data_IF_026588169257
#
_entry.id   IF_026588169257
#
_cell.length_a   1.000
_cell.length_b   1.000
_cell.length_c   1.000
_cell.angle_alpha   90.00
_cell.angle_beta   90.00
_cell.angle_gamma   90.00
#
_symmetry.space_group_name_H-M   'P 1'
#
loop_
_entity.id
_entity.type
_entity.pdbx_description
1 polymer ?
#
# COMPACT_ATOMS: atom_id res chain seq x y z
N UNK A 1 -44.11 -6.44 -27.32
CA UNK A 1 -43.67 -6.73 -25.77
C UNK A 1 -42.84 -7.60 -25.71
N UNK A 2 -41.11 -6.84 -25.08
CA UNK A 2 -40.41 -6.93 -25.18
C UNK A 2 -40.19 -7.09 -23.63
N UNK A 3 -39.91 -8.07 -22.75
CA UNK A 3 -39.35 -8.02 -21.14
C UNK A 3 -37.89 -7.69 -21.03
N UNK A 4 -37.94 -6.60 -20.92
CA UNK A 4 -36.53 -5.49 -20.27
C UNK A 4 -35.80 -6.57 -19.10
N UNK A 5 -34.38 -7.35 -19.42
CA UNK A 5 -33.57 -7.73 -18.87
C UNK A 5 -33.09 -6.80 -17.46
N UNK A 6 -33.90 -7.14 -16.20
CA UNK A 6 -32.82 -6.64 -15.30
C UNK A 6 -31.51 -6.60 -15.35
N UNK A 7 -30.45 -6.29 -15.02
CA UNK A 7 -29.14 -6.46 -14.87
C UNK A 7 -28.99 -7.20 -13.94
N UNK A 8 -27.55 -7.88 -13.92
CA UNK A 8 -27.45 -8.91 -12.80
C UNK A 8 -26.76 -8.06 -11.63
N UNK A 9 -26.49 -6.96 -11.78
CA UNK A 9 -25.74 -6.06 -10.21
C UNK A 9 -26.68 -5.90 -9.83
N UNK A 10 -27.99 -5.50 -10.35
CA UNK A 10 -29.43 -5.33 -9.33
C UNK A 10 -30.05 -6.13 -8.43
N UNK A 11 -29.43 -7.48 -8.79
CA UNK A 11 -29.63 -8.80 -7.81
C UNK A 11 -28.70 -8.96 -7.12
N UNK A 12 -27.94 -8.07 -7.31
CA UNK A 12 -26.43 -8.58 -6.30
C UNK A 12 -26.77 -7.73 -4.96
N UNK A 13 -27.86 -7.14 -5.15
CA UNK A 13 -27.99 -5.76 -3.81
C UNK A 13 -28.48 -6.45 -3.27
N UNK A 14 -29.73 -6.84 -3.85
CA UNK A 14 -30.81 -7.47 -3.06
C UNK A 14 -30.69 -8.67 -2.24
N UNK A 15 -30.17 -9.39 -3.33
CA UNK A 15 -29.12 -10.86 -2.64
C UNK A 15 -28.94 -10.75 -1.04
N UNK A 16 -27.74 -9.83 -1.28
CA UNK A 16 -27.13 -9.42 -0.09
C UNK A 16 -27.64 -9.35 1.56
N UNK A 17 -28.37 -8.43 1.38
CA UNK A 17 -29.65 -8.15 2.48
C UNK A 17 -29.88 -9.87 3.34
N UNK A 18 -30.52 -10.41 2.00
CA UNK A 18 -31.41 -11.97 2.30
C UNK A 18 -30.41 -12.81 3.00
N UNK A 19 -29.05 -12.93 2.31
CA UNK A 19 -28.09 -13.73 2.39
C UNK A 19 -27.16 -13.76 3.81
N UNK A 20 -27.19 -12.17 4.28
CA UNK A 20 -26.45 -12.20 5.62
C UNK A 20 -27.63 -11.78 6.34
N UNK A 21 -28.81 -11.81 6.42
CA UNK A 21 -29.96 -12.35 7.38
C UNK A 21 -30.45 -13.89 7.79
N UNK A 22 -30.05 -14.62 6.44
CA UNK A 22 -30.05 -16.18 6.68
C UNK A 22 -28.83 -16.91 7.42
N UNK A 23 -27.66 -16.21 7.46
CA UNK A 23 -26.56 -16.62 7.92
C UNK A 23 -26.60 -15.88 9.48
N UNK A 24 -26.67 -14.83 9.74
CA UNK A 24 -27.20 -14.20 10.98
C UNK A 24 -28.21 -15.42 11.51
N UNK A 25 -29.59 -15.74 10.91
CA UNK A 25 -30.47 -16.52 11.84
C UNK A 25 -29.86 -17.75 11.75
N UNK A 26 -29.18 -18.40 10.71
CA UNK A 26 -28.35 -19.66 11.36
C UNK A 26 -27.16 -19.44 12.28
N UNK A 27 -26.65 -19.03 12.84
CA UNK A 27 -25.54 -18.63 13.54
C UNK A 27 -26.45 -18.43 14.86
N UNK A 28 -27.38 -17.93 14.98
CA UNK A 28 -28.43 -17.72 15.92
C UNK A 28 -29.08 -18.87 16.52
N UNK A 29 -29.79 -19.52 15.73
CA UNK A 29 -30.66 -21.01 15.49
C UNK A 29 -28.94 -22.34 16.10
N UNK A 30 -28.19 -22.00 16.19
CA UNK A 30 -27.10 -23.12 16.25
C UNK A 30 -26.72 -22.80 17.56
N UNK A 31 -27.10 -21.51 18.32
CA UNK A 31 -26.58 -21.56 19.73
C UNK A 31 -27.75 -21.45 20.61
N UNK A 32 -28.25 -22.26 19.95
CA UNK A 32 -29.99 -22.46 21.25
C UNK A 32 -30.10 -23.77 21.50
N UNK A 33 -28.97 -24.66 21.11
CA UNK A 33 -29.26 -26.14 21.18
C UNK A 33 -27.94 -26.79 21.78
N UNK A 34 -27.52 -26.37 23.07
CA UNK A 34 -26.80 -26.54 23.35
C UNK A 34 -27.12 -26.93 25.07
N UNK A 35 -27.25 -27.52 25.98
CA UNK A 35 -27.77 -27.69 27.57
C UNK A 35 -26.65 -27.50 28.13
N UNK A 36 -26.47 -26.53 28.76
CA UNK A 36 -25.95 -26.39 29.88
C UNK A 36 -24.13 -25.41 29.98
N UNK A 37 -24.69 -24.33 29.72
CA UNK A 37 -23.75 -23.63 30.57
C UNK A 37 -24.02 -21.94 31.33
N UNK A 38 -24.29 -22.17 32.30
CA UNK A 38 -24.43 -20.99 33.75
C UNK A 38 -23.50 -20.64 33.30
N UNK A 39 -23.96 -19.10 33.31
CA UNK A 39 -23.10 -17.72 33.60
C UNK A 39 -21.83 -17.17 33.30
N UNK A 40 -21.12 -17.09 32.63
CA UNK A 40 -20.08 -16.08 32.63
C UNK A 40 -20.51 -14.91 32.31
N UNK A 41 -21.16 -13.13 32.95
CA UNK A 41 -20.90 -11.86 32.26
C UNK A 41 -19.20 -11.93 31.69
N UNK A 42 -19.77 -11.84 30.22
CA UNK A 42 -18.10 -11.14 30.27
C UNK A 42 -18.60 -10.89 28.49
N UNK A 43 -18.48 -9.78 28.09
CA UNK A 43 -18.97 -8.72 27.18
C UNK A 43 -17.88 -8.87 26.34
N UNK A 44 -16.96 -9.92 26.00
CA UNK A 44 -15.71 -9.92 25.14
C UNK A 44 -16.51 -9.67 24.03
N UNK A 45 -16.27 -8.50 23.06
CA UNK A 45 -16.42 -8.21 21.98
C UNK A 45 -15.43 -9.02 21.03
N UNK A 46 -16.08 -9.59 20.28
CA UNK A 46 -15.90 -10.28 19.03
C UNK A 46 -14.63 -9.54 18.23
N UNK A 47 -13.30 -9.44 19.05
CA UNK A 47 -12.13 -9.20 18.10
C UNK A 47 -12.41 -10.05 16.62
N UNK A 48 -12.81 -9.03 15.56
CA UNK A 48 -12.66 -9.79 14.17
C UNK A 48 -11.36 -10.58 14.03
N UNK A 49 -11.06 -12.02 13.78
CA UNK A 49 -9.74 -12.62 14.00
C UNK A 49 -9.30 -12.10 12.40
N UNK A 50 -8.05 -11.55 13.17
CA UNK A 50 -7.26 -10.61 12.10
C UNK A 50 -6.61 -12.74 11.12
N UNK A 51 -6.95 -12.12 9.70
CA UNK A 51 -6.32 -13.48 9.12
C UNK A 51 -4.94 -13.51 8.51
N UNK A 52 -3.87 -14.01 8.65
CA UNK A 52 -2.57 -14.24 9.04
C UNK A 52 -1.83 -13.70 7.30
N UNK A 53 -2.83 -14.44 6.34
CA UNK A 53 -2.54 -14.04 5.22
C UNK A 53 -2.50 -12.49 4.85
N UNK A 54 -2.96 -11.49 5.16
CA UNK A 54 -2.95 -10.23 4.96
C UNK A 54 -1.46 -9.37 5.69
N UNK A 55 -1.93 -9.91 6.73
CA UNK A 55 -0.52 -9.27 7.86
C UNK A 55 0.94 -9.75 6.94
N UNK A 56 1.03 -11.08 6.60
CA UNK A 56 2.41 -11.69 5.84
C UNK A 56 2.39 -11.12 4.43
N UNK A 57 0.82 -10.79 3.56
CA UNK A 57 1.06 -10.12 2.32
C UNK A 57 1.59 -8.55 2.79
N UNK A 58 1.46 -7.92 3.75
CA UNK A 58 1.78 -6.69 3.82
C UNK A 58 3.41 -6.74 4.54
N UNK A 59 3.47 -7.80 5.32
CA UNK A 59 4.66 -7.82 6.11
C UNK A 59 5.70 -7.63 4.46
N UNK A 60 5.83 -8.73 3.39
CA UNK A 60 6.41 -8.84 2.05
C UNK A 60 6.65 -7.43 1.99
N UNK A 61 5.01 -6.30 1.23
CA UNK A 61 5.76 -5.26 0.96
C UNK A 61 5.91 -4.05 1.84
N UNK A 62 5.97 -4.39 2.97
CA UNK A 62 6.81 -3.18 4.20
C UNK A 62 8.42 -3.41 3.90
N UNK A 63 9.25 -4.97 3.81
CA UNK A 63 10.41 -5.29 3.56
C UNK A 63 10.86 -4.69 2.54
N UNK A 64 9.91 -4.81 1.55
CA UNK A 64 10.58 -4.26 0.17
C UNK A 64 10.60 -2.56 0.17
N UNK A 65 9.74 -1.62 0.74
CA UNK A 65 9.90 -0.65 1.06
C UNK A 65 11.08 -0.32 2.34
N UNK A 66 11.38 -1.17 3.24
CA UNK A 66 12.60 -0.91 3.66
C UNK A 66 14.20 -1.33 2.52
N UNK A 67 14.34 -2.08 1.96
CA UNK A 67 14.98 -2.51 0.99
C UNK A 67 15.38 -1.58 0.01
N UNK A 68 14.33 -0.81 -0.98
CA UNK A 68 14.74 0.18 -1.46
C UNK A 68 15.01 1.20 -1.24
N UNK A 69 14.51 1.92 0.20
CA UNK A 69 15.31 2.75 0.81
C UNK A 69 16.86 2.42 1.48
N UNK A 70 17.26 1.33 1.56
CA UNK A 70 18.44 0.96 1.79
C UNK A 70 19.10 0.72 0.19
N UNK A 71 18.51 0.19 -0.57
CA UNK A 71 19.21 0.87 -2.24
C UNK A 71 19.54 1.84 -2.88
N UNK A 72 18.26 2.65 -2.27
CA UNK A 72 18.37 4.03 -2.90
C UNK A 72 19.78 4.69 -2.43
N UNK A 73 20.57 4.04 -1.27
CA UNK A 73 22.21 5.01 -1.79
C UNK A 73 23.21 4.58 -2.07
N UNK A 74 22.94 2.98 -2.99
CA UNK A 74 24.02 2.15 -3.98
C UNK A 74 23.51 2.72 -5.16
N UNK A 75 22.16 3.08 -5.17
CA UNK A 75 22.40 3.71 -6.71
C UNK A 75 23.09 5.15 -6.91
N UNK A 76 23.33 5.75 -5.74
CA UNK A 76 23.82 6.94 -6.01
C UNK A 76 25.31 7.11 -6.60
N UNK A 77 25.96 5.45 -6.09
CA UNK A 77 26.90 5.38 -6.21
C UNK A 77 27.06 4.55 -7.74
N UNK A 78 26.20 4.65 -8.88
CA UNK A 78 26.20 3.76 -10.28
C UNK A 78 26.55 1.97 -10.00
N UNK A 79 25.81 1.69 -9.12
CA UNK A 79 26.04 0.16 -8.81
C UNK A 79 24.62 -0.64 -9.92
N UNK A 80 25.69 -1.22 -10.95
CA UNK A 80 24.35 -1.42 -11.60
C UNK A 80 23.70 -2.55 -11.03
N UNK A 81 24.20 -3.90 -10.48
CA UNK A 81 23.11 -4.93 -9.62
C UNK A 81 22.25 -4.00 -8.80
N UNK A 82 22.50 -3.10 -7.92
CA UNK A 82 21.76 -2.73 -7.18
C UNK A 82 20.65 -1.73 -7.24
N UNK A 83 20.84 -1.13 -8.62
CA UNK A 83 20.02 -0.48 -9.37
C UNK A 83 19.01 -1.19 -10.78
N UNK A 84 19.38 -2.40 -10.91
CA UNK A 84 18.81 -3.65 -11.00
C UNK A 84 17.88 -3.87 -10.13
N UNK A 85 17.94 -4.24 -9.15
CA UNK A 85 17.12 -4.33 -7.73
C UNK A 85 16.08 -3.44 -7.58
N UNK A 86 17.14 -2.07 -6.89
CA UNK A 86 16.04 -0.83 -6.69
C UNK A 86 14.76 -1.13 -7.64
N UNK A 87 14.96 -0.52 -8.99
CA UNK A 87 13.99 -0.28 -9.79
C UNK A 87 12.96 -1.53 -10.40
N UNK A 88 13.21 -2.97 -10.22
CA UNK A 88 12.18 -4.05 -9.84
C UNK A 88 11.55 -4.25 -8.90
N UNK A 89 12.01 -3.68 -7.58
CA UNK A 89 11.68 -3.34 -6.34
C UNK A 89 10.29 -2.23 -6.31
N UNK A 90 10.97 -0.89 -7.48
CA UNK A 90 10.54 -0.03 -7.39
C UNK A 90 9.20 -0.04 -8.19
N UNK A 91 9.30 -0.79 -8.91
CA UNK A 91 7.97 -1.24 -10.32
C UNK A 91 7.03 -1.60 -9.70
N UNK A 92 6.62 -2.21 -8.33
CA UNK A 92 5.42 -2.76 -7.74
C UNK A 92 4.97 -2.43 -6.27
N UNK A 93 6.13 -2.39 -5.49
CA UNK A 93 6.25 -2.38 -4.05
C UNK A 93 5.31 -1.02 -3.56
N UNK A 94 4.97 -0.03 -3.95
CA UNK A 94 4.33 0.78 -3.42
C UNK A 94 2.82 1.18 -3.92
N UNK A 95 2.77 0.53 -5.53
CA UNK A 95 1.39 0.50 -5.96
C UNK A 95 0.68 -0.50 -5.07
N UNK A 96 1.46 -1.78 -4.53
CA UNK A 96 1.08 -3.30 -4.46
C UNK A 96 0.71 -2.65 -2.70
N UNK A 97 1.19 -1.63 -1.88
CA UNK A 97 1.19 -1.15 -0.96
C UNK A 97 -0.05 -0.27 -0.56
N UNK A 98 -0.28 0.67 -1.25
CA UNK A 98 -1.46 1.45 -1.77
C UNK A 98 -2.98 0.64 -2.11
N UNK A 99 -2.49 -0.51 -2.89
CA UNK A 99 -4.07 -1.07 -3.30
C UNK A 99 -3.99 -2.15 -1.80
N UNK A 100 -3.20 -2.28 -1.08
CA UNK A 100 -3.76 -3.32 0.12
C UNK A 100 -3.93 -2.20 1.41
N UNK A 101 -3.52 -0.78 1.05
CA UNK A 101 -4.47 0.08 1.55
C UNK A 101 -5.95 0.48 1.35
N UNK A 102 -6.32 0.21 0.13
CA UNK A 102 -7.43 0.52 -0.35
C UNK A 102 -8.86 -0.79 -0.13
N UNK A 103 -7.81 -1.68 0.06
CA UNK A 103 -8.36 -2.82 0.42
C UNK A 103 -9.18 -3.27 2.25
N UNK A 104 -8.59 -1.73 2.95
CA UNK A 104 -8.73 -1.91 4.42
C UNK A 104 -9.54 -1.12 4.70
N UNK A 105 -9.57 0.17 3.20
CA UNK A 105 -9.85 2.14 4.07
C UNK A 105 -11.16 1.90 3.89
N UNK A 106 -12.17 0.96 3.69
CA UNK A 106 -13.49 1.16 3.34
C UNK A 106 -14.37 1.22 4.86
N UNK A 107 -13.97 0.95 5.54
CA UNK A 107 -14.35 1.67 7.38
C UNK A 107 -14.11 3.30 7.46
N UNK A 108 -14.02 4.00 6.56
CA UNK A 108 -13.65 5.13 6.74
C UNK A 108 -14.89 6.29 6.69
N UNK A 109 -15.59 5.80 5.60
CA UNK A 109 -16.34 6.28 5.05
C UNK A 109 -17.74 5.19 4.74
N UNK A 110 -18.73 5.04 5.86
CA UNK A 110 -20.22 4.67 6.02
C UNK A 110 -20.93 5.49 6.16
N UNK A 111 -22.44 5.43 4.96
CA UNK A 111 -23.34 6.67 4.43
C UNK A 111 -24.03 6.97 6.29
N UNK A 112 -24.56 5.63 6.58
CA UNK A 112 -24.89 5.38 8.11
C UNK A 112 -23.95 6.27 9.62
N UNK A 113 -22.57 6.34 8.89
CA UNK A 113 -21.81 6.84 10.01
C UNK A 113 -21.00 8.23 9.83
N UNK A 114 -21.28 8.51 8.43
CA UNK A 114 -20.56 9.46 7.83
C UNK A 114 -18.58 9.44 7.47
N UNK A 115 -18.13 10.02 7.71
CA UNK A 115 -16.98 10.08 7.06
C UNK A 115 -16.22 10.23 8.39
N UNK A 116 -14.94 9.34 8.85
CA UNK A 116 -13.79 9.15 10.04
C UNK A 116 -12.99 10.62 9.57
N UNK A 117 -13.38 11.77 9.99
CA UNK A 117 -12.06 13.30 10.21
C UNK A 117 -11.06 12.40 10.63
N UNK A 118 -10.97 11.88 12.16
CA UNK A 118 -10.17 11.76 12.84
C UNK A 118 -8.77 10.35 12.20
N UNK A 119 -9.28 9.69 11.41
CA UNK A 119 -8.50 8.83 10.72
C UNK A 119 -7.19 9.75 9.70
N UNK A 120 -8.33 10.49 9.15
CA UNK A 120 -7.91 11.88 7.71
C UNK A 120 -6.67 12.57 8.76
N UNK A 121 -6.91 13.28 10.03
CA UNK A 121 -6.25 13.99 10.69
C UNK A 121 -4.94 13.01 11.28
N UNK A 122 -4.79 12.05 12.07
CA UNK A 122 -4.08 10.95 12.56
C UNK A 122 -2.94 10.87 11.33
N UNK A 123 -3.68 10.35 10.05
CA UNK A 123 -2.47 10.53 8.45
C UNK A 123 -1.52 11.45 8.62
N UNK A 124 -2.24 12.52 8.34
CA UNK A 124 -1.71 13.97 8.16
C UNK A 124 -1.12 14.42 9.60
N UNK A 125 -1.36 14.06 10.53
CA UNK A 125 -0.55 14.58 11.69
C UNK A 125 0.90 13.38 11.87
N UNK A 126 0.59 12.20 11.36
CA UNK A 126 1.96 11.53 11.66
C UNK A 126 2.83 11.84 10.27
N UNK A 127 2.02 12.52 9.43
CA UNK A 127 2.89 12.50 7.78
C UNK A 127 3.83 13.73 8.19
N UNK A 128 3.28 14.91 8.88
CA UNK A 128 3.88 16.19 9.40
C UNK A 128 4.97 16.06 10.45
N UNK A 129 4.63 15.20 11.24
CA UNK A 129 5.38 14.83 12.25
C UNK A 129 6.18 14.34 12.03
N UNK A 130 6.32 12.93 10.71
CA UNK A 130 7.74 12.42 10.38
C UNK A 130 8.57 13.30 9.35
N UNK A 131 8.00 14.21 8.92
CA UNK A 131 8.69 15.27 7.91
C UNK A 131 9.94 16.03 9.41
N UNK A 132 8.75 16.70 9.50
CA UNK A 132 9.36 17.68 10.62
C UNK A 132 10.79 16.58 11.52
N UNK A 133 10.60 15.29 11.71
CA UNK A 133 11.57 14.65 12.49
C UNK A 133 12.71 14.05 11.59
N UNK A 134 12.65 14.52 10.60
CA UNK A 134 13.37 13.71 9.39
C UNK A 134 13.82 15.08 9.31
N UNK A 135 13.30 16.05 9.03
CA UNK A 135 14.21 17.22 8.48
C UNK A 135 15.11 18.28 9.68
N UNK A 136 14.41 18.45 10.83
CA UNK A 136 15.36 18.68 11.92
C UNK A 136 17.16 18.26 11.58
N UNK A 137 17.73 16.93 11.97
CA UNK A 137 18.94 16.22 11.98
C UNK A 137 19.29 16.91 10.39
N UNK A 138 18.79 16.54 9.45
CA UNK A 138 19.04 17.54 7.84
C UNK A 138 19.40 19.12 8.25
N UNK A 139 19.02 19.41 8.79
CA UNK A 139 19.42 21.57 8.58
C UNK A 139 19.78 21.16 9.66
N UNK A 140 20.09 20.53 10.44
CA UNK A 140 21.27 21.18 11.72
C UNK A 140 22.22 20.31 10.85
N UNK A 141 22.58 19.75 10.03
CA UNK A 141 23.78 19.46 9.09
C UNK A 141 24.08 19.95 7.77
N UNK A 142 23.33 21.23 7.27
CA UNK A 142 23.24 21.86 6.35
C UNK A 142 23.08 21.44 5.05
N UNK A 143 22.27 19.97 5.44
CA UNK A 143 22.04 19.37 3.90
C UNK A 143 20.23 19.74 3.80
N UNK A 144 19.63 19.97 4.18
CA UNK A 144 18.28 20.44 4.22
C UNK A 144 17.58 20.84 3.20
N UNK A 145 16.55 20.28 2.46
CA UNK A 145 15.75 21.34 1.47
C UNK A 145 15.16 22.20 2.51
N UNK A 146 14.67 23.22 1.47
CA UNK A 146 13.74 24.72 2.17
C UNK A 146 12.57 24.29 3.11
N UNK A 147 12.55 24.34 3.85
CA UNK A 147 11.32 23.64 4.75
C UNK A 147 10.04 24.25 4.35
N UNK A 148 8.67 23.19 3.60
CA UNK A 148 7.74 23.74 3.17
C UNK A 148 7.04 22.56 3.56
N UNK A 149 5.85 22.69 4.41
CA UNK A 149 4.80 21.88 4.74
C UNK A 149 3.60 21.32 3.77
N UNK A 150 4.12 21.97 2.28
CA UNK A 150 3.17 21.54 1.36
C UNK A 150 3.57 20.99 0.21
N UNK A 151 5.10 20.85 0.19
CA UNK A 151 5.77 20.02 -0.32
C UNK A 151 6.53 19.12 0.31
N UNK A 152 5.64 17.99 1.02
CA UNK A 152 6.59 16.58 1.33
C UNK A 152 6.45 15.96 0.48
N UNK A 153 7.09 16.00 -0.50
CA UNK A 153 7.50 15.27 -1.55
C UNK A 153 8.55 14.63 -1.76
N UNK A 154 9.74 15.44 -1.85
CA UNK A 154 10.91 15.21 -1.56
C UNK A 154 11.19 14.41 -0.41
N UNK A 155 10.57 13.37 0.25
CA UNK A 155 11.31 12.82 1.49
C UNK A 155 9.68 11.59 1.66
N UNK A 156 10.36 10.35 2.37
CA UNK A 156 9.41 9.51 2.79
C UNK A 156 7.91 9.54 3.14
N UNK A 157 7.59 11.00 3.85
CA UNK A 157 6.23 10.88 4.31
C UNK A 157 5.11 10.98 3.50
N UNK A 158 5.75 11.04 1.85
CA UNK A 158 4.43 10.91 0.92
C UNK A 158 3.26 10.13 0.79
N UNK A 159 3.87 8.78 1.32
CA UNK A 159 2.88 7.98 1.12
C UNK A 159 1.33 8.01 2.62
N UNK A 160 1.94 8.97 3.55
CA UNK A 160 0.91 8.73 5.17
C UNK A 160 -0.22 10.17 4.17
N UNK A 161 0.55 11.19 3.41
CA UNK A 161 -0.24 12.30 3.13
C UNK A 161 -1.13 11.80 1.59
N UNK A 162 -0.71 10.52 1.18
CA UNK A 162 -1.71 9.99 0.05
C UNK A 162 -2.64 9.20 0.89
N UNK A 163 -2.28 8.81 2.10
CA UNK A 163 -3.70 7.69 2.36
C UNK A 163 -4.24 8.84 3.07
N UNK A 164 -3.99 10.17 3.60
CA UNK A 164 -5.27 11.17 4.36
C UNK A 164 -5.95 11.36 3.26
N UNK A 165 -5.29 12.08 2.25
CA UNK A 165 -6.31 12.33 0.23
C UNK A 165 -7.29 11.54 -0.17
N UNK A 166 -6.75 9.90 -0.10
CA UNK A 166 -7.45 8.57 -0.64
C UNK A 166 -8.84 8.85 0.65
N UNK A 167 -8.59 8.58 1.64
CA UNK A 167 -9.25 8.64 2.71
C UNK A 167 -10.44 9.59 3.04
N UNK A 168 -9.85 10.79 2.75
CA UNK A 168 -10.68 12.29 2.64
C UNK A 168 -11.70 11.83 0.68
N UNK A 169 -11.63 11.50 0.01
CA UNK A 169 -12.29 10.83 -0.85
C UNK A 169 -12.63 10.17 -1.17
N UNK A 170 -12.92 8.91 -0.07
CA UNK A 170 -13.88 7.95 0.20
C UNK A 170 -15.26 8.10 -0.04
N UNK A 171 -15.80 9.39 0.19
CA UNK A 171 -17.37 9.34 0.15
C UNK A 171 -17.91 9.29 -1.34
N UNK A 172 -16.70 9.68 -2.22
CA UNK A 172 -16.84 10.00 -3.55
C UNK A 172 -16.81 8.77 -4.39
N UNK A 173 -15.58 8.28 -4.23
CA UNK A 173 -15.23 6.88 -4.29
C UNK A 173 -16.52 5.88 -4.31
N UNK A 174 -17.33 6.35 -2.97
CA UNK A 174 -18.20 5.32 -2.73
C UNK A 174 -19.51 5.47 -3.66
N UNK A 175 -19.83 6.53 -4.55
CA UNK A 175 -20.72 7.24 -5.31
C UNK A 175 -20.47 6.96 -6.82
N UNK A 176 -19.37 6.66 -6.69
CA UNK A 176 -18.98 5.68 -8.23
C UNK A 176 -19.18 4.72 -8.52
N UNK A 177 -19.58 4.24 -9.75
CA UNK A 177 -19.10 2.84 -10.38
C UNK A 177 -17.86 2.38 -10.45
N UNK A 178 -17.58 1.03 -9.54
CA UNK A 178 -16.40 0.39 -9.99
C UNK A 178 -15.71 0.82 -11.11
N UNK A 179 -16.04 0.16 -12.35
CA UNK A 179 -14.83 0.30 -13.23
C UNK A 179 -14.65 1.34 -14.37
N UNK A 180 -15.64 2.49 -13.77
CA UNK A 180 -15.41 4.00 -14.48
C UNK A 180 -14.75 4.61 -13.83
N UNK A 181 -14.93 4.50 -12.34
CA UNK A 181 -13.73 5.11 -11.37
C UNK A 181 -12.29 4.84 -11.58
N UNK A 182 -11.90 3.00 -11.95
CA UNK A 182 -11.11 2.92 -12.27
C UNK A 182 -10.35 3.47 -13.19
N UNK A 183 -11.29 2.80 -14.56
CA UNK A 183 -10.79 3.49 -15.96
C UNK A 183 -10.38 5.05 -15.86
N UNK A 184 -11.01 5.67 -15.53
CA UNK A 184 -11.02 7.15 -15.05
C UNK A 184 -9.42 7.49 -14.50
N UNK A 185 -9.26 6.88 -13.32
CA UNK A 185 -8.31 6.70 -12.57
C UNK A 185 -7.07 6.46 -12.92
N UNK A 186 -7.07 5.34 -14.37
CA UNK A 186 -5.86 5.00 -14.49
C UNK A 186 -5.51 5.77 -15.82
N UNK A 187 -6.56 5.91 -16.81
CA UNK A 187 -6.34 7.28 -17.74
C UNK A 187 -5.57 8.24 -17.15
N UNK A 188 -6.07 9.08 -16.15
CA UNK A 188 -5.63 10.21 -15.62
C UNK A 188 -4.13 9.93 -14.77
N UNK A 189 -4.39 8.91 -14.26
CA UNK A 189 -2.86 8.72 -13.90
C UNK A 189 -1.48 8.36 -14.88
N UNK A 190 -2.24 7.65 -15.89
CA UNK A 190 -0.91 7.64 -17.55
C UNK A 190 -0.79 9.37 -17.94
N UNK A 191 -2.38 10.02 -17.94
CA UNK A 191 -1.60 11.28 -18.77
C UNK A 191 -0.93 12.66 -17.57
N UNK A 192 -1.27 11.81 -15.70
CA UNK A 192 -0.43 12.99 -15.36
C UNK A 192 1.30 12.94 -15.55
N UNK A 193 1.90 12.28 -16.05
CA UNK A 193 3.29 12.05 -16.78
C UNK A 193 3.57 13.14 -17.64
N UNK A 194 2.47 13.49 -18.54
CA UNK A 194 2.50 14.63 -19.46
C UNK A 194 2.53 16.43 -19.10
N UNK A 195 2.11 16.07 -17.90
CA UNK A 195 2.21 17.37 -17.13
C UNK A 195 3.06 17.48 -15.81
N UNK A 196 3.70 18.75 -15.01
CA UNK A 196 4.30 18.74 -14.14
C UNK A 196 2.99 19.23 -12.61
N UNK A 197 2.32 17.74 -12.40
CA UNK A 197 1.43 17.86 -11.17
C UNK A 197 2.25 18.63 -10.24
N UNK A 198 3.08 18.68 -9.80
CA UNK A 198 3.87 19.43 -9.00
C UNK A 198 3.86 18.66 -7.58
N UNK A 199 4.70 19.06 -6.43
CA UNK A 199 4.65 18.20 -5.35
C UNK A 199 4.08 18.36 -4.15
N UNK A 200 2.96 19.94 -4.11
CA UNK A 200 1.99 19.87 -3.20
C UNK A 200 0.82 19.12 -3.21
N UNK A 201 1.31 18.52 -1.79
CA UNK A 201 0.76 17.12 -0.84
C UNK A 201 0.56 15.93 -2.15
N UNK A 202 1.94 16.10 -2.18
CA UNK A 202 2.56 14.70 -2.87
C UNK A 202 1.54 14.49 -4.57
N UNK A 203 1.19 15.44 -4.87
CA UNK A 203 0.16 15.10 -6.01
C UNK A 203 0.06 14.06 -7.12
N UNK A 204 1.54 14.40 -7.87
CA UNK A 204 2.07 13.60 -8.90
C UNK A 204 1.64 12.40 -8.50
N UNK A 205 2.24 12.07 -7.21
CA UNK A 205 2.14 10.89 -6.59
C UNK A 205 0.68 9.73 -6.65
N UNK A 206 0.14 11.10 -5.44
CA UNK A 206 -1.11 10.66 -5.53
C UNK A 206 -2.39 10.29 -6.77
N UNK A 207 -1.99 11.53 -7.82
CA UNK A 207 -2.93 10.67 -9.15
C UNK A 207 -1.90 9.41 -9.73
N UNK A 208 -0.93 8.94 -9.66
CA UNK A 208 -0.05 8.22 -10.23
C UNK A 208 -0.58 6.71 -9.68
N UNK A 209 -0.70 6.42 -8.40
CA UNK A 209 -1.03 5.34 -7.27
C UNK A 209 -2.74 5.32 -7.22
N UNK A 210 -3.48 6.29 -7.33
CA UNK A 210 -4.72 6.21 -7.12
C UNK A 210 -5.79 4.88 -7.67
N UNK A 211 -4.95 4.19 -9.06
CA UNK A 211 -5.61 3.29 -9.91
C UNK A 211 -5.48 2.05 -8.80
N UNK A 212 -4.99 2.06 -8.07
CA UNK A 212 -4.17 0.73 -7.83
C UNK A 212 -5.17 0.81 -6.10
N UNK A 213 -5.25 2.22 -5.61
CA UNK A 213 -6.25 2.69 -4.27
C UNK A 213 -7.25 2.11 -4.59
N UNK A 214 -8.21 2.56 -5.46
CA UNK A 214 -9.66 2.28 -6.43
C UNK A 214 -9.73 0.43 -6.01
N UNK A 215 -8.34 -0.02 -7.24
CA UNK A 215 -8.66 -1.32 -7.36
C UNK A 215 -8.56 -1.93 -5.86
N UNK A 216 -7.78 -2.09 -4.69
CA UNK A 216 -7.99 -2.49 -3.54
C UNK A 216 -9.53 -1.69 -2.46
N UNK A 217 -9.86 -0.68 -3.05
CA UNK A 217 -10.89 -0.25 -2.34
C UNK A 217 -12.55 -0.78 -3.06
N UNK A 218 -12.64 -1.03 -4.05
CA UNK A 218 -13.53 -1.80 -4.61
C UNK A 218 -13.06 -3.48 -4.78
N UNK A 219 -12.54 -3.66 -4.40
CA UNK A 219 -12.30 -5.49 -4.14
C UNK A 219 -12.17 -5.65 -2.96
N UNK A 220 -13.02 -6.95 -2.40
CA UNK A 220 -13.66 -7.20 -1.16
C UNK A 220 -12.32 -8.69 -1.05
N UNK A 221 -11.58 -7.89 0.15
CA UNK A 221 -10.97 -9.24 0.85
C UNK A 221 -11.05 -10.68 0.37
N UNK A 222 -12.56 -11.15 0.32
CA UNK A 222 -12.53 -12.57 0.29
C UNK A 222 -12.45 -13.07 -0.96
N UNK A 223 -12.94 -12.07 -1.95
CA UNK A 223 -12.65 -12.43 -3.33
C UNK A 223 -11.01 -12.86 -3.68
N UNK A 224 -10.09 -12.49 -2.56
CA UNK A 224 -8.84 -12.51 -3.08
C UNK A 224 -8.61 -14.10 -2.48
N UNK A 225 -9.12 -14.43 -1.12
CA UNK A 225 -8.96 -15.68 -0.41
C UNK A 225 -9.52 -16.70 -1.80
N UNK A 226 -11.03 -16.56 -1.90
CA UNK A 226 -11.82 -17.68 -2.49
C UNK A 226 -10.65 -17.93 -3.58
N UNK A 227 -9.96 -16.65 -4.73
CA UNK A 227 -9.34 -16.92 -5.61
C UNK A 227 -7.66 -17.85 -5.23
N UNK A 228 -7.32 -17.90 -4.35
CA UNK A 228 -6.14 -18.59 -3.81
C UNK A 228 -6.78 -19.85 -3.13
N UNK A 229 -7.78 -19.89 -2.81
CA UNK A 229 -8.47 -21.02 -2.33
C UNK A 229 -8.82 -21.82 -3.21
N UNK A 230 -9.18 -21.50 -4.92
CA UNK A 230 -9.46 -22.02 -5.58
C UNK A 230 -8.11 -23.24 -6.28
N UNK A 231 -7.17 -22.90 -5.97
CA UNK A 231 -5.92 -23.67 -5.94
C UNK A 231 -5.47 -24.57 -5.62
N UNK A 232 -5.90 -25.09 -4.64
CA UNK A 232 -6.29 -25.89 -3.01
C UNK A 232 -5.69 -26.90 -3.29
N UNK A 233 -6.54 -27.46 -4.45
CA UNK A 233 -6.09 -29.07 -4.86
C UNK A 233 -4.77 -29.31 -5.88
N UNK A 234 -4.57 -28.24 -6.70
CA UNK A 234 -2.91 -28.46 -7.02
C UNK A 234 -2.25 -27.11 -6.82
N UNK A 235 -1.72 -26.99 -6.03
CA UNK A 235 -0.96 -25.48 -5.51
C UNK A 235 0.55 -25.65 -5.29
N UNK A 236 1.08 -26.41 -6.45
CA UNK A 236 2.44 -25.85 -6.94
C UNK A 236 2.34 -25.81 -8.56
N UNK A 237 1.45 -26.05 -9.29
CA UNK A 237 1.26 -25.19 -10.59
C UNK A 237 1.31 -23.62 -10.45
N UNK A 238 0.51 -22.88 -10.01
CA UNK A 238 0.14 -21.73 -9.66
C UNK A 238 1.69 -21.25 -8.99
N UNK A 239 2.02 -21.65 -8.50
CA UNK A 239 2.91 -20.73 -7.58
C UNK A 239 4.25 -21.33 -8.49
N UNK A 240 4.84 -22.21 -9.38
CA UNK A 240 5.76 -22.35 -10.03
C UNK A 240 5.21 -21.38 -11.45
N UNK A 241 3.93 -21.24 -11.88
CA UNK A 241 3.52 -20.19 -12.49
C UNK A 241 3.78 -18.48 -12.15
N UNK A 242 3.36 -18.55 -10.48
CA UNK A 242 3.71 -17.04 -9.80
C UNK A 242 5.49 -16.60 -9.77
N UNK A 243 6.13 -17.97 -9.71
CA UNK A 243 7.56 -17.68 -9.57
C UNK A 243 8.38 -16.98 -11.05
N UNK A 244 7.42 -18.03 -11.84
CA UNK A 244 8.14 -17.66 -13.29
C UNK A 244 8.20 -16.26 -13.88
N UNK A 245 6.57 -16.01 -13.47
CA UNK A 245 6.35 -14.20 -14.29
C UNK A 245 7.11 -13.34 -12.99
N UNK A 246 7.59 -13.62 -12.17
CA UNK A 246 8.38 -12.96 -10.98
C UNK A 246 9.73 -12.63 -11.85
N UNK A 247 10.44 -14.22 -12.42
CA UNK A 247 11.32 -13.63 -12.56
C UNK A 247 11.84 -13.44 -13.52
N UNK A 248 10.71 -13.92 -14.84
CA UNK A 248 10.59 -13.07 -16.41
C UNK A 248 10.49 -11.35 -16.50
N UNK A 249 9.81 -10.92 -15.50
CA UNK A 249 9.88 -9.62 -15.12
C UNK A 249 10.73 -8.94 -14.77
N UNK A 250 11.80 -9.94 -13.43
CA UNK A 250 13.05 -9.37 -13.22
C UNK A 250 13.66 -9.62 -14.03
N UNK A 251 14.13 -10.56 -15.24
CA UNK A 251 15.28 -10.61 -15.98
C UNK A 251 14.83 -9.28 -16.67
N UNK A 252 13.82 -8.90 -17.40
CA UNK A 252 13.80 -7.76 -18.28
C UNK A 252 14.98 -6.65 -17.82
N UNK A 253 14.42 -6.60 -16.46
CA UNK A 253 15.89 -5.21 -15.70
C UNK A 253 16.91 -5.93 -15.89
N UNK A 254 17.61 -6.95 -15.78
CA UNK A 254 18.92 -7.56 -16.38
C UNK A 254 19.38 -7.36 -17.51
N UNK A 255 18.78 -7.09 -18.69
CA UNK A 255 19.28 -6.42 -20.01
C UNK A 255 19.20 -4.75 -19.63
N UNK A 256 18.79 -3.81 -19.47
CA UNK A 256 18.71 -2.72 -19.22
C UNK A 256 19.96 -1.89 -18.29
N UNK A 257 20.26 -1.02 -19.56
CA UNK A 257 21.75 -0.26 -18.43
C UNK A 257 20.99 0.90 -17.58
N UNK A 258 22.08 1.73 -17.01
CA UNK A 258 21.74 2.43 -15.77
C UNK A 258 21.14 3.37 -16.21
N UNK A 259 21.12 4.34 -17.50
CA UNK A 259 20.22 5.47 -18.15
C UNK A 259 18.85 5.02 -18.00
N UNK A 260 18.61 3.79 -18.69
CA UNK A 260 17.23 3.46 -18.91
C UNK A 260 16.34 2.82 -18.22
N UNK A 261 17.64 2.50 -16.64
CA UNK A 261 17.01 2.64 -15.29
C UNK A 261 16.64 3.49 -14.29
N UNK A 262 17.47 4.55 -15.16
CA UNK A 262 16.84 5.84 -14.21
C UNK A 262 15.80 6.33 -14.84
N UNK A 263 15.55 6.32 -16.12
CA UNK A 263 14.38 6.61 -16.67
C UNK A 263 13.16 6.23 -16.40
N UNK A 264 13.24 4.70 -16.22
CA UNK A 264 11.80 3.84 -15.74
C UNK A 264 12.00 3.93 -14.34
N UNK A 265 13.25 4.14 -13.72
CA UNK A 265 12.98 5.31 -12.10
C UNK A 265 11.91 5.90 -11.88
N UNK A 266 11.91 6.69 -12.63
CA UNK A 266 11.39 8.33 -12.57
C UNK A 266 9.57 7.81 -12.91
N UNK A 267 9.30 7.26 -13.80
CA UNK A 267 8.43 6.94 -14.57
C UNK A 267 7.86 6.22 -13.26
N UNK A 268 8.32 5.04 -12.46
CA UNK A 268 7.58 4.00 -11.66
C UNK A 268 7.47 4.80 -10.35
N UNK A 269 7.95 5.69 -10.41
CA UNK A 269 7.69 6.53 -8.85
C UNK A 269 7.03 7.51 -8.83
N UNK A 270 6.38 8.13 -9.95
CA UNK A 270 5.16 9.03 -10.37
C UNK A 270 5.31 10.27 -9.53
N UNK A 271 6.59 10.91 -9.36
CA UNK A 271 6.84 12.24 -9.00
C UNK A 271 7.05 13.00 -9.92
N UNK A 272 8.17 12.63 -10.68
CA UNK A 272 8.17 13.66 -11.78
C UNK A 272 7.51 13.35 -13.28
N UNK A 273 7.71 14.49 -14.02
CA UNK A 273 6.96 14.38 -15.33
C UNK A 273 7.69 13.72 -16.47
N UNK A 274 7.20 13.18 -17.43
CA UNK A 274 8.18 11.80 -18.62
C UNK A 274 9.18 13.00 -18.75
N UNK A 275 9.18 14.21 -19.07
CA UNK A 275 10.69 14.69 -20.02
C UNK A 275 11.61 14.18 -19.23
N UNK A 276 11.55 14.64 -17.41
CA UNK A 276 12.62 14.59 -16.75
C UNK A 276 13.23 13.30 -16.77
N UNK A 277 12.85 12.01 -17.55
CA UNK A 277 13.48 10.89 -17.46
C UNK A 277 14.28 11.20 -18.72
N UNK A 278 14.37 11.78 -19.68
CA UNK A 278 15.01 12.20 -20.74
C UNK A 278 15.27 10.96 -21.87
N UNK A 279 14.05 10.08 -22.38
CA UNK A 279 13.87 9.02 -23.15
C UNK A 279 14.07 9.29 -24.36
N UNK A 280 13.26 10.57 -24.70
CA UNK A 280 13.02 11.13 -25.97
C UNK A 280 12.90 12.86 -25.86
N UNK A 281 12.81 13.63 -26.90
CA UNK A 281 12.85 14.89 -26.89
C UNK A 281 11.44 15.10 -27.37
N UNK A 282 10.42 15.88 -26.90
CA UNK A 282 8.86 16.36 -27.34
C UNK A 282 8.45 15.68 -27.00
N UNK A 283 7.24 15.09 -28.08
CA UNK A 283 6.31 14.24 -28.31
C UNK A 283 6.44 12.97 -28.20
N UNK A 284 7.87 12.37 -28.58
CA UNK A 284 7.81 10.76 -28.60
C UNK A 284 8.69 10.42 -27.12
N UNK A 285 9.08 11.44 -26.49
CA UNK A 285 9.27 10.75 -24.98
C UNK A 285 7.66 10.88 -24.18
N UNK A 286 7.19 11.70 -24.89
CA UNK A 286 6.22 11.80 -23.80
C UNK A 286 4.91 10.32 -24.14
N UNK A 287 4.93 10.15 -25.32
CA UNK A 287 4.18 8.67 -26.00
C UNK A 287 4.96 7.70 -25.07
N UNK A 288 6.50 7.73 -25.23
CA UNK A 288 7.33 6.30 -25.04
C UNK A 288 7.02 6.53 -23.32
N UNK A 289 7.07 7.76 -22.41
CA UNK A 289 6.56 7.86 -20.87
C UNK A 289 5.52 6.96 -20.82
N UNK A 290 4.42 7.55 -21.79
CA UNK A 290 2.45 6.43 -21.25
C UNK A 290 2.87 4.90 -21.18
N UNK A 291 4.06 4.85 -22.45
CA UNK A 291 3.73 3.00 -23.03
C UNK A 291 4.78 2.50 -22.18
N UNK A 292 5.75 3.14 -21.13
CA UNK A 292 6.39 2.16 -19.90
C UNK A 292 5.75 2.59 -18.73
N UNK A 293 4.47 3.55 -18.38
CA UNK A 293 3.70 3.80 -17.36
C UNK A 293 2.71 2.31 -17.27
N UNK A 294 2.13 1.98 -18.68
CA UNK A 294 1.51 1.74 -18.68
C UNK A 294 1.93 0.04 -18.55
N UNK A 295 2.82 -0.23 -19.49
CA UNK A 295 3.44 -1.87 -19.08
C UNK A 295 4.02 -2.23 -17.51
N UNK A 296 4.58 -0.84 -17.38
CA UNK A 296 4.47 -0.78 -15.46
C UNK A 296 3.72 -1.08 -14.72
N UNK A 297 2.39 -0.86 -14.68
CA UNK A 297 0.97 -0.76 -14.38
C UNK A 297 0.76 -2.30 -14.52
N UNK A 298 0.56 -3.06 -15.81
CA UNK A 298 0.62 -4.64 -16.20
C UNK A 298 1.70 -5.59 -15.31
N UNK A 299 2.92 -4.85 -15.57
CA UNK A 299 4.09 -5.95 -14.51
C UNK A 299 3.31 -5.25 -13.37
N UNK A 300 3.23 -4.38 -13.02
CA UNK A 300 2.91 -4.57 -11.20
C UNK A 300 1.32 -5.22 -10.77
N UNK A 301 0.80 -5.46 -11.61
CA UNK A 301 -0.40 -6.26 -11.63
C UNK A 301 -0.16 -8.12 -11.53
N UNK A 302 0.69 -8.00 -12.62
CA UNK A 302 1.20 -9.62 -12.26
C UNK A 302 1.98 -9.73 -11.50
N UNK A 303 2.84 -9.02 -10.79
CA UNK A 303 3.49 -9.31 -9.62
C UNK A 303 2.55 -9.54 -8.66
N UNK A 304 1.88 -8.53 -8.44
CA UNK A 304 0.11 -8.75 -7.20
C UNK A 304 -0.05 -9.93 -7.33
N UNK A 305 -0.42 -10.43 -8.48
CA UNK A 305 -1.08 -11.76 -8.35
C UNK A 305 -0.40 -13.01 -7.96
N UNK A 306 0.66 -12.58 -8.95
CA UNK A 306 2.11 -13.63 -8.43
C UNK A 306 1.86 -13.97 -6.81
N UNK A 307 2.27 -12.41 -6.14
CA UNK A 307 2.54 -12.58 -4.83
C UNK A 307 1.18 -13.20 -3.94
N UNK A 308 0.15 -12.93 -4.52
CA UNK A 308 -1.03 -13.35 -3.44
C UNK A 308 -0.71 -14.75 -4.12
N UNK A 309 -0.41 -15.60 -4.51
CA UNK A 309 -0.28 -17.16 -4.84
C UNK A 309 0.49 -17.32 -4.40
N UNK A 310 1.69 -16.70 -3.47
CA UNK A 310 2.76 -16.93 -2.97
C UNK A 310 2.86 -16.63 -1.37
N UNK A 311 1.95 -15.88 -0.81
CA UNK A 311 1.81 -15.37 0.10
C UNK A 311 1.53 -16.75 1.01
N UNK A 312 1.91 -17.23 2.04
CA UNK A 312 1.63 -17.75 3.16
C UNK A 312 0.33 -17.98 3.87
N UNK A 313 -0.70 -18.71 4.15
CA UNK A 313 -2.22 -18.50 4.31
C UNK A 313 -1.97 -18.92 6.22
N UNK A 314 -0.89 -19.25 6.52
CA UNK A 314 -0.60 -19.72 8.28
C UNK A 314 0.30 -18.62 8.50
N UNK A 315 -0.19 -18.53 10.26
CA UNK A 315 0.91 -17.32 10.96
C UNK A 315 2.45 -17.91 9.93
N UNK A 316 3.39 -17.07 9.74
CA UNK A 316 4.96 -16.94 9.68
C UNK A 316 5.04 -15.89 10.74
N UNK A 317 5.60 -16.44 12.45
CA UNK A 317 6.14 -15.26 13.38
C UNK A 317 6.71 -14.28 12.72
N UNK A 318 7.72 -13.96 12.46
CA UNK A 318 8.19 -12.53 12.47
C UNK A 318 7.58 -12.00 11.32
N UNK A 319 7.44 -12.67 10.24
CA UNK A 319 6.63 -12.02 8.86
C UNK A 319 5.42 -11.43 9.02
N UNK A 320 4.59 -12.16 9.74
CA UNK A 320 3.02 -12.30 10.35
C UNK A 320 3.25 -10.85 11.39
N UNK A 321 3.97 -10.53 12.19
CA UNK A 321 4.24 -9.68 13.12
C UNK A 321 4.85 -8.66 12.87
N UNK A 322 5.56 -8.43 11.24
CA UNK A 322 6.23 -7.57 10.87
C UNK A 322 4.85 -6.37 9.64
N UNK A 323 4.14 -7.56 9.84
CA UNK A 323 2.79 -7.05 8.70
C UNK A 323 1.97 -6.45 9.38
N UNK A 324 1.51 -7.05 11.00
CA UNK A 324 0.81 -5.85 12.03
C UNK A 324 1.57 -4.64 12.45
N UNK A 325 2.56 -4.58 12.37
CA UNK A 325 3.11 -3.34 12.41
C UNK A 325 4.05 -2.26 11.30
N UNK A 326 2.83 -2.67 10.25
CA UNK A 326 4.40 -1.64 8.91
C UNK A 326 3.85 -0.49 9.32
N UNK A 327 2.98 0.32 9.72
CA UNK A 327 3.53 1.78 10.28
C UNK A 327 4.57 2.05 10.58
N UNK A 328 4.39 1.10 11.71
CA UNK A 328 5.73 1.78 12.43
C UNK A 328 6.75 1.20 12.09
N UNK A 329 7.40 0.19 11.58
CA UNK A 329 8.77 0.00 10.50
C UNK A 329 8.56 1.22 9.44
N UNK A 330 7.41 1.71 8.68
CA UNK A 330 7.37 2.42 7.89
C UNK A 330 7.85 3.92 8.56
N UNK A 331 7.38 4.01 9.89
CA UNK A 331 7.96 5.56 9.80
C UNK A 331 9.37 5.49 10.55
N UNK A 332 9.99 4.03 11.29
CA UNK A 332 11.40 4.21 11.72
C UNK A 332 12.12 3.72 10.58
N UNK A 333 11.73 2.89 9.83
CA UNK A 333 12.79 2.57 8.38
C UNK A 333 13.78 3.64 7.96
N UNK A 334 13.17 5.04 8.25
CA UNK A 334 13.51 6.17 7.31
C UNK A 334 14.35 6.68 7.90
N UNK A 335 14.36 6.85 9.46
CA UNK A 335 15.44 7.38 10.52
C UNK A 335 16.93 6.24 10.09
N UNK A 336 16.37 4.92 10.25
CA UNK A 336 17.61 4.07 9.87
C UNK A 336 18.35 4.27 8.17
N UNK A 337 17.37 4.52 7.51
CA UNK A 337 17.59 4.76 6.08
C UNK A 337 18.67 6.26 5.78
N UNK A 338 18.27 7.14 6.99
CA UNK A 338 18.90 8.65 6.97
C UNK A 338 20.18 8.56 7.84
N UNK A 339 20.35 7.69 8.68
CA UNK A 339 21.36 6.81 9.72
C UNK A 339 22.28 6.35 8.30
N UNK A 340 22.03 5.21 7.92
CA UNK A 340 23.11 4.58 7.30
C UNK A 340 23.81 5.49 6.19
N UNK A 341 22.81 6.47 5.29
CA UNK A 341 22.90 6.94 4.41
C UNK A 341 24.66 8.36 4.56
N UNK A 342 23.93 8.57 6.34
CA UNK A 342 24.80 9.82 6.58
C UNK A 342 26.15 9.55 6.92
N UNK A 343 26.24 8.12 7.83
CA UNK A 343 27.53 7.28 8.02
C UNK A 343 28.34 7.06 6.63
N UNK A 344 27.43 6.60 5.70
CA UNK A 344 28.35 6.05 4.13
C UNK A 344 28.35 4.42 4.51
N UNK A 345 27.56 4.05 4.27
CA UNK A 345 27.47 2.42 4.91
C UNK A 345 27.64 1.90 3.70
N UNK A 346 26.80 1.82 2.60
CA UNK A 346 26.29 1.57 1.06
C UNK A 346 27.70 1.73 0.64
N UNK A 347 28.46 2.95 0.49
CA UNK A 347 29.82 3.55 -0.60
C UNK A 347 30.97 2.37 0.40
N UNK A 348 30.68 2.04 1.25
CA UNK A 348 32.00 1.85 2.22
C UNK A 348 31.55 -0.03 1.83
N UNK A 349 30.64 -0.62 1.84
CA UNK A 349 30.51 -2.05 1.12
C UNK A 349 30.75 -2.38 -0.22
N UNK A 350 30.41 -1.38 -0.68
CA UNK A 350 31.02 -1.32 -2.18
C UNK A 350 32.57 -1.45 -2.61
N UNK A 351 33.16 -0.37 -1.61
CA UNK A 351 34.48 0.04 -2.01
C UNK A 351 35.52 -1.54 -0.98
N UNK A 352 34.79 -1.72 -0.32
CA UNK A 352 35.19 -3.49 0.87
C UNK A 352 35.00 -4.90 0.05
N UNK A 353 33.65 -4.77 -1.05
CA UNK A 353 33.72 -6.38 -1.73
C UNK A 353 32.90 -6.09 -3.29
N UNK A 354 32.56 -7.36 -3.82
CA UNK A 354 32.44 -7.21 -4.63
C UNK A 354 30.71 -6.50 -4.99
N UNK A 355 30.49 -5.70 -5.94
CA UNK A 355 29.17 -5.47 -5.98
C UNK A 355 27.82 -6.23 -5.62
N UNK A 356 28.15 -7.41 -6.08
CA UNK A 356 27.21 -8.54 -5.62
C UNK A 356 27.17 -9.05 -4.40
N UNK A 357 28.19 -8.61 -3.53
CA UNK A 357 28.07 -9.56 -2.05
C UNK A 357 27.74 -7.97 -1.30
N UNK A 358 28.37 -7.00 -1.58
CA UNK A 358 27.48 -6.23 -0.93
C UNK A 358 26.25 -5.81 -1.27
N UNK A 359 25.39 -6.03 -2.80
CA UNK A 359 24.38 -5.72 -2.56
C UNK A 359 23.14 -6.49 -1.41
N UNK A 360 24.14 -7.84 -1.49
CA UNK A 360 23.28 -9.02 -0.71
C UNK A 360 23.35 -8.45 0.63
N UNK A 361 24.27 -7.82 1.16
CA UNK A 361 24.63 -7.23 2.74
C UNK A 361 23.66 -6.18 2.61
N UNK A 362 23.35 -5.41 1.89
CA UNK A 362 22.65 -4.67 1.96
C UNK A 362 20.63 -4.97 2.42
N UNK A 363 20.80 -6.39 1.28
CA UNK A 363 19.32 -6.97 1.29
C UNK A 363 19.06 -7.61 2.65
N UNK A 364 20.35 -8.63 3.20
CA UNK A 364 19.80 -8.44 4.42
C UNK A 364 20.04 -7.87 5.54
N UNK A 365 20.23 -6.49 5.51
CA UNK A 365 20.81 -5.49 6.51
C UNK A 365 18.85 -5.07 6.51
N UNK A 366 18.25 -4.96 5.13
CA UNK A 366 17.25 -4.60 5.35
C UNK A 366 16.00 -5.21 5.84
N UNK A 367 15.98 -6.75 5.23
CA UNK A 367 15.44 -7.74 6.02
C UNK A 367 15.10 -7.63 7.73
N UNK A 368 16.77 -7.52 7.96
CA UNK A 368 16.72 -7.57 9.31
C UNK A 368 16.40 -6.35 10.49
N UNK A 369 16.46 -5.31 10.08
CA UNK A 369 15.95 -4.12 10.15
C UNK A 369 14.41 -4.22 9.95
N UNK A 370 13.58 -4.40 8.99
CA UNK A 370 12.34 -4.69 8.97
C UNK A 370 11.44 -5.42 10.02
N UNK A 371 12.33 -6.62 10.32
CA UNK A 371 12.24 -7.37 11.47
C UNK A 371 12.28 -6.86 12.90
N UNK A 372 13.66 -6.43 13.10
CA UNK A 372 13.86 -5.49 14.61
C UNK A 372 12.85 -4.64 14.56
N UNK A 373 12.55 -3.71 13.59
CA UNK A 373 11.44 -2.51 13.80
C UNK A 373 9.87 -3.34 13.90
N UNK A 374 9.94 -4.31 13.54
CA UNK A 374 8.51 -4.52 13.32
C UNK A 374 8.49 -5.63 15.10
N UNK A 375 9.22 -5.41 15.82
CA UNK A 375 8.93 -6.45 17.14
C UNK A 375 8.54 -5.96 18.01
N UNK A 376 9.03 -4.65 18.69
CA UNK A 376 8.16 -3.96 19.91
C UNK A 376 6.67 -3.28 19.32
N UNK A 377 5.74 -4.16 20.54
CA UNK A 377 4.54 -3.55 20.30
C UNK A 377 4.43 -2.63 20.97
N UNK A 378 4.83 -1.85 21.71
CA UNK A 378 4.54 -0.59 22.79
C UNK A 378 4.27 0.43 21.62
N UNK A 379 5.31 0.63 20.41
CA UNK A 379 5.07 1.92 19.54
C UNK A 379 3.69 1.86 18.82
N UNK A 380 3.51 0.13 18.34
CA UNK A 380 2.10 0.55 17.88
C UNK A 380 0.84 0.86 18.62
N UNK A 381 1.19 0.18 19.97
CA UNK A 381 -0.30 0.54 20.80
C UNK A 381 -0.50 1.86 21.08
N UNK A 382 0.40 2.82 20.75
CA UNK A 382 0.45 4.51 21.12
C UNK A 382 -0.12 4.98 19.51
N UNK A 383 0.53 4.39 18.53
CA UNK A 383 -0.31 4.67 17.40
C UNK A 383 -2.15 4.39 17.30
N UNK A 384 -1.85 2.74 17.55
CA UNK A 384 -3.69 2.59 17.72
C UNK A 384 -4.19 3.61 18.99
N UNK A 385 -3.72 3.98 20.43
CA UNK A 385 -4.45 5.05 21.07
C UNK A 385 -4.54 6.04 20.29
N UNK A 386 -3.44 6.88 19.62
CA UNK A 386 -3.71 8.10 19.20
C UNK A 386 -4.72 8.02 18.10
N UNK A 387 -4.69 6.82 16.91
CA UNK A 387 -5.81 6.73 16.30
C UNK A 387 -7.12 6.90 16.84
N UNK A 388 -7.45 6.28 17.81
CA UNK A 388 -8.77 5.66 18.42
C UNK A 388 -8.79 7.21 19.23
N UNK A 389 -8.61 8.12 19.92
CA UNK A 389 -8.57 9.19 20.28
C UNK A 389 -8.93 10.45 19.32
N UNK A 390 -8.59 10.43 18.60
CA UNK A 390 -8.89 10.93 17.47
C UNK A 390 -10.29 11.08 16.67
N UNK A 391 -10.39 9.35 16.30
CA UNK A 391 -12.04 8.98 15.84
C UNK A 391 -13.03 9.04 16.77
N UNK A 392 -12.70 9.36 18.26
CA UNK A 392 -13.75 9.42 18.95
C UNK A 392 -14.38 10.54 19.41
N UNK A 393 -13.38 11.56 19.29
CA UNK A 393 -13.55 12.95 19.66
C UNK A 393 -14.14 13.78 18.01
N UNK A 394 -13.76 13.11 16.83
CA UNK A 394 -14.03 13.59 15.60
C UNK A 394 -14.60 13.33 14.50
N UNK A 395 -14.92 11.71 14.96
CA UNK A 395 -16.10 11.43 14.13
C UNK A 395 -18.01 11.62 14.48
N UNK A 396 -18.44 11.71 13.76
CA UNK A 396 -20.12 12.27 13.97
C UNK A 396 -20.21 11.42 14.67
N UNK A 397 -21.03 11.50 15.89
CA UNK A 397 -22.06 10.58 16.39
C UNK A 397 -23.11 10.32 15.81
N UNK A 398 -22.96 9.08 16.17
CA UNK A 398 -24.83 8.42 15.16
C UNK A 398 -25.86 8.92 16.05
N UNK A 399 -26.57 10.12 15.51
CA UNK A 399 -27.88 10.12 15.99
C UNK A 399 -28.35 8.72 16.40
N UNK A 400 -28.86 9.05 17.15
CA UNK A 400 -29.44 7.72 18.48
C UNK A 400 -30.86 6.96 17.10
N UNK A 401 -31.17 6.20 16.99
CA UNK A 401 -32.31 5.60 16.01
C UNK A 401 -33.55 6.37 16.81
N UNK A 402 -33.56 6.41 18.15
CA UNK A 402 -35.09 7.35 18.44
C UNK A 402 -35.14 8.97 17.89
N UNK A 403 -33.87 9.19 17.62
CA UNK A 403 -34.27 10.72 16.72
C UNK A 403 -34.64 10.91 15.48
N UNK A 404 -35.06 9.61 14.60
CA UNK A 404 -35.33 9.71 13.16
C UNK A 404 -37.02 9.03 13.52
N UNK A 405 -37.67 8.84 14.30
CA UNK A 405 -39.00 8.96 14.44
C UNK A 405 -40.10 9.86 14.53
N UNK A 406 -39.11 10.96 15.04
CA UNK A 406 -40.12 12.49 15.01
C UNK A 406 -39.47 13.23 14.06
N UNK A 407 -39.05 13.10 12.73
CA UNK A 407 -39.10 13.79 11.46
C UNK A 407 -39.79 12.82 10.70
#
# INVERSE_FOLDING_TARGET
MGALKTPLWVCNAVCRRTHCQELSERMSANQTNMPGARHAKGRATARSARIPFFDNFKGILIILVVLGHFLSGATGAGVLPAWRLFDFVYLFHMPLFIFASGLFCKSVYVPERGLRVGTILYYLLLCWAMYVALWIPQAAFGVAEPFNLLTVDSSMPWYLMALAVYCALTPVFYELRPPYAIGIAFAISVLCGLVDAGNVFSASRVITFLPFFLLGYYLQPWVILDFVNSFRERPLMPRAVAILVIAAIFMVFQFLDVDQLKASQIIFTGRDPYDAAMLAKGNEGAIMGCIIRMAGFAGTCAIGVALVLLVPKCEVPLLTRTGRHTLQVYIFHAFVSYAIAFVGIAPALYESMSSTVATAVIVALSVATAFVLGYPNTVQRQFDRLKRMLDGRLSPVCPNRQDRQDL
#
